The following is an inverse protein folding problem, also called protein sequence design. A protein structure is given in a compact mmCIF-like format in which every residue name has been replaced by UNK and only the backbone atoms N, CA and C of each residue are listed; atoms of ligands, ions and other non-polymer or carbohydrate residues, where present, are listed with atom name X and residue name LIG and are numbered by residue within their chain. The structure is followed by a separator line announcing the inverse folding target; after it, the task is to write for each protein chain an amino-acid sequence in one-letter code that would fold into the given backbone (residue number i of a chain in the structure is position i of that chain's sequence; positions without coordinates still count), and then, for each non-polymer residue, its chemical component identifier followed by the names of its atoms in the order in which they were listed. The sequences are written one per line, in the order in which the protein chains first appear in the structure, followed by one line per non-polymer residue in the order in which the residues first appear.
data_IF_176962646180
#
_entry.id   IF_176962646180
#
_cell.length_a   1.000
_cell.length_b   1.000
_cell.length_c   1.000
_cell.angle_alpha   90.00
_cell.angle_beta   90.00
_cell.angle_gamma   90.00
#
_symmetry.space_group_name_H-M   'P 1'
#
loop_
_entity.id
_entity.type
_entity.pdbx_description
1 polymer ?
#
# COMPACT_ATOMS: atom_id res chain seq x y z
N UNK A 1 -7.51 16.99 4.56
CA UNK A 1 -6.45 15.42 4.25
C UNK A 1 -6.19 14.91 5.27
N UNK A 2 -6.34 13.72 5.32
CA UNK A 2 -5.73 12.58 6.55
C UNK A 2 -4.52 12.05 6.09
N UNK A 3 -3.45 12.70 7.12
CA UNK A 3 -2.20 11.96 7.09
C UNK A 3 -2.27 10.64 8.08
N UNK A 4 -1.84 9.51 7.63
CA UNK A 4 -1.18 9.05 9.16
C UNK A 4 -0.24 9.41 10.03
N UNK A 5 -0.54 8.95 11.74
CA UNK A 5 1.14 9.44 12.40
C UNK A 5 2.28 8.60 12.12
N UNK A 6 3.18 9.24 11.54
CA UNK A 6 4.67 8.51 11.39
C UNK A 6 5.04 7.58 12.41
N UNK A 7 5.90 6.38 12.25
CA UNK A 7 6.09 5.58 13.15
C UNK A 7 6.90 6.80 14.34
N UNK A 8 7.72 7.43 14.29
CA UNK A 8 8.25 8.30 15.52
C UNK A 8 7.04 9.65 16.07
N UNK A 9 6.24 9.51 15.22
CA UNK A 9 5.27 10.12 16.09
C UNK A 9 4.45 9.73 17.25
N UNK A 10 3.78 8.24 16.36
CA UNK A 10 3.19 7.03 16.92
C UNK A 10 4.18 7.08 18.63
N UNK A 11 5.65 7.01 18.46
CA UNK A 11 6.18 6.72 20.01
C UNK A 11 6.45 7.97 20.01
N UNK A 12 6.64 8.87 19.74
CA UNK A 12 6.07 10.45 20.80
C UNK A 12 4.95 10.37 21.46
N UNK A 13 3.64 9.65 20.80
CA UNK A 13 2.42 9.24 21.47
C UNK A 13 2.30 8.49 22.60
N UNK A 14 2.85 7.63 22.32
CA UNK A 14 3.21 6.52 23.76
C UNK A 14 3.79 6.95 24.71
N UNK A 15 4.85 8.25 24.52
CA UNK A 15 5.64 8.89 25.81
C UNK A 15 4.48 9.82 26.45
N UNK A 16 3.72 10.46 25.47
CA UNK A 16 2.90 11.30 26.20
C UNK A 16 1.48 10.83 26.46
N UNK A 17 1.22 9.84 26.60
CA UNK A 17 -0.17 8.94 27.18
C UNK A 17 0.61 8.66 28.49
N UNK A 18 1.91 8.19 28.41
CA UNK A 18 2.21 7.80 29.42
C UNK A 18 2.03 7.90 30.90
N UNK A 19 2.57 9.79 30.77
CA UNK A 19 2.52 10.37 32.15
C UNK A 19 2.58 12.21 31.95
N UNK A 20 2.55 12.79 30.53
CA UNK A 20 2.94 13.72 30.35
C UNK A 20 1.73 15.02 30.32
N UNK A 21 0.76 14.45 29.71
CA UNK A 21 -0.75 15.31 29.62
C UNK A 21 -1.76 14.99 30.20
N UNK A 22 -1.83 14.78 30.98
CA UNK A 22 -3.06 14.46 32.18
C UNK A 22 -3.38 15.82 32.56
N UNK A 23 -5.27 15.33 32.65
CA UNK A 23 -5.98 16.16 33.29
C UNK A 23 -6.22 16.63 34.77
N UNK A 24 -6.80 17.69 35.56
CA UNK A 24 -6.89 17.43 36.82
C UNK A 24 -7.60 16.37 37.59
N UNK A 25 -8.31 15.65 37.01
CA UNK A 25 -9.11 14.23 36.95
C UNK A 25 -8.08 12.70 36.91
N UNK A 26 -6.99 13.14 36.01
CA UNK A 26 -5.99 11.74 35.81
C UNK A 26 -6.38 11.70 34.77
N UNK A 27 -7.10 12.36 33.85
CA UNK A 27 -7.61 11.32 32.48
C UNK A 27 -6.35 11.86 31.62
N UNK A 28 -6.30 11.26 30.06
CA UNK A 28 -5.61 12.01 29.40
C UNK A 28 -6.06 13.43 29.03
N UNK A 29 -5.50 14.35 28.49
CA UNK A 29 -5.82 15.58 27.95
C UNK A 29 -5.76 14.92 26.74
N UNK A 30 -6.53 14.65 25.51
CA UNK A 30 -6.24 14.44 23.55
C UNK A 30 -6.31 15.99 23.28
N UNK A 31 -6.89 16.80 24.07
CA UNK A 31 -7.09 18.35 23.08
C UNK A 31 -5.20 18.41 23.27
N UNK A 32 -4.32 18.43 24.44
CA UNK A 32 -3.35 18.88 24.75
C UNK A 32 -2.00 18.16 23.55
N UNK A 33 -2.74 16.68 23.79
CA UNK A 33 -1.69 16.15 22.70
C UNK A 33 -1.69 16.59 21.38
N UNK A 34 -2.88 17.08 21.00
CA UNK A 34 -3.30 17.13 19.56
C UNK A 34 -2.75 18.10 18.77
N UNK A 35 -2.59 19.37 19.54
CA UNK A 35 -1.88 20.90 19.86
C UNK A 35 -0.81 20.25 19.58
N UNK A 36 0.28 19.82 20.43
CA UNK A 36 1.74 19.12 20.39
C UNK A 36 2.06 18.86 18.82
N UNK A 37 0.95 18.15 18.60
CA UNK A 37 1.47 17.18 17.41
C UNK A 37 1.09 18.13 16.46
N UNK A 38 0.70 19.41 16.44
CA UNK A 38 -0.15 20.13 15.37
C UNK A 38 -1.04 19.44 14.41
N UNK A 39 -1.61 18.89 14.88
CA UNK A 39 -2.85 17.56 14.43
C UNK A 39 -4.61 17.83 14.50
N UNK A 40 -5.23 17.55 14.51
CA UNK A 40 -6.76 17.77 14.41
C UNK A 40 -7.05 16.42 16.12
N UNK A 41 -7.50 16.70 17.07
CA UNK A 41 -7.97 15.83 17.58
C UNK A 41 -8.51 14.39 17.18
N UNK A 42 -9.27 14.09 16.19
CA UNK A 42 -10.05 13.31 16.05
C UNK A 42 -8.64 12.17 15.57
N UNK A 43 -7.83 13.03 14.58
CA UNK A 43 -6.41 11.88 14.03
C UNK A 43 -6.33 10.68 15.33
N UNK A 44 -5.45 11.67 16.91
CA UNK A 44 -4.95 11.38 17.76
C UNK A 44 -6.26 10.24 18.49
N UNK A 45 -7.66 10.80 18.62
CA UNK A 45 -8.47 9.76 19.17
C UNK A 45 -8.60 8.05 17.98
N UNK A 46 -8.51 8.76 16.52
CA UNK A 46 -8.64 7.47 15.72
C UNK A 46 -7.32 6.21 16.25
N UNK A 47 -6.23 7.10 16.48
CA UNK A 47 -5.27 6.22 16.64
C UNK A 47 -5.64 4.94 18.16
N UNK A 48 -5.84 6.10 19.50
CA UNK A 48 -5.97 5.36 20.22
C UNK A 48 -7.16 4.23 20.33
N UNK A 49 -8.25 4.62 19.46
CA UNK A 49 -9.15 4.15 19.25
C UNK A 49 -9.09 2.30 18.50
N UNK A 50 -7.95 2.65 17.91
CA UNK A 50 -7.46 1.05 17.71
C UNK A 50 -6.97 -0.17 18.54
N UNK A 51 -6.92 0.23 19.85
CA UNK A 51 -6.48 -0.62 21.02
C UNK A 51 -8.14 -0.30 21.94
N UNK A 52 -8.14 -1.38 23.13
CA UNK A 52 -9.21 -1.47 23.72
C UNK A 52 -9.18 -0.59 24.98
N UNK A 53 -7.80 -0.56 25.49
CA UNK A 53 -7.44 0.42 27.05
C UNK A 53 -6.63 1.24 26.17
N UNK A 54 -5.96 2.22 26.76
CA UNK A 54 -5.36 3.32 26.41
C UNK A 54 -3.66 2.97 26.74
N UNK A 55 -3.77 2.08 27.85
CA UNK A 55 -2.45 1.46 28.63
C UNK A 55 -1.72 0.35 27.40
N UNK A 56 -2.89 -0.07 26.64
CA UNK A 56 -2.57 -1.23 25.66
C UNK A 56 -1.93 -0.49 24.81
N UNK A 57 -1.80 0.55 24.09
CA UNK A 57 -1.01 1.47 23.23
C UNK A 57 0.38 1.18 23.47
N UNK A 58 0.68 1.06 22.09
CA UNK A 58 1.74 0.64 21.75
C UNK A 58 2.15 1.43 20.17
N UNK A 59 3.07 1.59 20.22
CA UNK A 59 3.95 2.00 18.56
C UNK A 59 4.16 1.36 17.97
N UNK A 60 4.99 0.27 18.47
CA UNK A 60 4.92 -0.84 17.42
C UNK A 60 3.54 -1.82 17.30
N UNK A 61 3.36 -2.13 18.05
CA UNK A 61 1.86 -2.85 18.02
C UNK A 61 0.94 -2.08 16.66
N UNK A 62 0.98 -0.77 16.84
CA UNK A 62 0.02 0.20 15.84
C UNK A 62 0.49 -0.07 14.71
N UNK A 63 2.01 -0.12 14.66
CA UNK A 63 2.74 -0.44 13.22
C UNK A 63 2.43 -1.44 12.31
N UNK A 64 2.82 -2.52 13.63
CA UNK A 64 2.43 -3.99 13.16
C UNK A 64 1.26 -4.44 12.46
N UNK A 65 0.12 -3.53 13.28
CA UNK A 65 -1.36 -3.77 12.83
C UNK A 65 -1.83 -3.03 11.56
N UNK A 66 -0.96 -1.75 11.19
CA UNK A 66 -1.07 -0.70 9.86
C UNK A 66 -0.47 -2.06 9.05
N UNK A 67 0.85 -2.56 9.59
CA UNK A 67 1.20 -3.18 7.74
C UNK A 67 0.37 -4.65 7.62
N UNK A 68 0.12 -5.57 8.65
CA UNK A 68 -0.72 -6.26 8.64
C UNK A 68 -2.23 -6.37 7.29
N UNK A 69 -2.99 -5.45 7.89
CA UNK A 69 -4.06 -4.53 7.36
C UNK A 69 -3.79 -4.19 6.11
N UNK A 70 -2.80 -3.78 5.88
CA UNK A 70 -2.66 -3.45 4.52
C UNK A 70 -2.05 -4.51 3.55
N UNK A 71 -1.38 -5.32 4.08
CA UNK A 71 -1.20 -6.88 3.19
C UNK A 71 -2.14 -7.76 2.68
N UNK A 72 -3.43 -7.41 3.73
CA UNK A 72 -5.12 -8.13 3.34
C UNK A 72 -5.33 -7.24 2.34
N UNK A 73 -4.98 -6.02 2.78
CA UNK A 73 -5.99 -4.63 1.25
C UNK A 73 -5.77 -5.04 0.13
N UNK A 74 -4.32 -5.42 -0.22
CA UNK A 74 -3.82 -5.30 -1.59
C UNK A 74 -3.98 -7.05 -2.03
N UNK A 75 -5.47 -7.16 -1.85
CA UNK A 75 -6.08 -8.19 -2.74
C UNK A 75 -5.60 -8.57 -4.26
N UNK A 76 -4.98 -9.32 -4.69
CA UNK A 76 -5.00 -9.37 -6.29
C UNK A 76 -5.59 -10.43 -6.64
N UNK A 77 -6.04 -10.91 -7.65
CA UNK A 77 -6.44 -11.10 -8.95
C UNK A 77 -5.70 -12.75 -8.89
N UNK A 78 -6.07 -14.02 -7.99
CA UNK A 78 -5.50 -15.35 -8.42
C UNK A 78 -5.81 -16.05 -9.77
N UNK A 79 -5.01 -15.76 -10.08
CA UNK A 79 -5.39 -16.78 -11.37
C UNK A 79 -5.34 -18.52 -11.24
N UNK A 80 -5.46 -19.00 -12.28
CA UNK A 80 -5.70 -20.41 -12.54
C UNK A 80 -3.96 -20.84 -12.66
N UNK A 81 -3.89 -22.02 -12.02
CA UNK A 81 -2.34 -22.61 -13.20
C UNK A 81 -2.10 -22.59 -14.39
N UNK A 82 -3.22 -22.94 -15.19
CA UNK A 82 -3.04 -23.31 -16.61
C UNK A 82 -3.47 -21.41 -17.50
N UNK A 83 -3.59 -20.62 -16.50
CA UNK A 83 -3.68 -19.04 -17.22
C UNK A 83 -2.76 -18.37 -16.51
N UNK A 84 -2.16 -18.79 -15.53
CA UNK A 84 -0.27 -18.32 -15.18
C UNK A 84 0.30 -19.32 -16.50
N UNK A 85 0.54 -19.93 -16.73
CA UNK A 85 1.24 -20.91 -17.57
C UNK A 85 0.80 -20.47 -19.08
N UNK A 86 -0.36 -20.37 -19.51
CA UNK A 86 -0.28 -19.37 -20.82
C UNK A 86 0.30 -18.17 -20.71
N UNK A 87 -0.35 -17.42 -19.70
CA UNK A 87 0.06 -15.83 -19.37
C UNK A 87 2.13 -15.81 -19.82
N UNK A 88 2.25 -16.59 -18.84
CA UNK A 88 3.68 -17.00 -19.04
C UNK A 88 4.77 -17.46 -20.26
N UNK A 89 4.16 -17.94 -20.87
CA UNK A 89 4.28 -18.46 -22.14
C UNK A 89 3.96 -17.30 -23.21
N UNK A 90 3.10 -16.79 -23.06
CA UNK A 90 2.56 -15.47 -24.37
C UNK A 90 3.27 -14.36 -23.92
N UNK A 91 3.79 -13.58 -22.56
CA UNK A 91 4.69 -12.36 -22.09
C UNK A 91 5.98 -13.05 -22.25
N UNK A 92 6.53 -14.11 -21.30
CA UNK A 92 7.68 -14.13 -20.96
C UNK A 92 8.83 -15.22 -22.05
N UNK A 93 7.39 -15.80 -23.16
CA UNK A 93 8.59 -16.55 -24.51
C UNK A 93 8.18 -15.91 -25.35
N UNK A 94 7.35 -15.50 -25.89
CA UNK A 94 6.74 -14.91 -27.23
C UNK A 94 6.93 -13.30 -27.32
N UNK A 95 7.24 -12.71 -25.83
CA UNK A 95 7.38 -11.40 -25.90
C UNK A 95 6.17 -10.81 -26.07
N UNK A 96 5.04 -10.71 -26.22
CA UNK A 96 3.74 -10.06 -26.58
C UNK A 96 3.86 -9.08 -25.76
N UNK A 97 3.15 -7.67 -26.20
CA UNK A 97 3.20 -6.31 -25.63
C UNK A 97 1.69 -6.75 -24.34
N UNK A 98 1.69 -5.64 -23.58
CA UNK A 98 0.24 -5.96 -22.24
C UNK A 98 -0.82 -5.86 -22.83
N UNK A 99 -0.85 -5.20 -24.13
CA UNK A 99 -2.41 -4.99 -24.79
C UNK A 99 -2.69 -6.04 -25.71
N UNK A 100 -1.61 -7.35 -26.62
CA UNK A 100 -2.13 -8.30 -27.04
C UNK A 100 -1.91 -9.85 -25.86
N UNK A 101 -1.03 -10.11 -24.88
CA UNK A 101 -1.55 -10.37 -23.47
C UNK A 101 -3.19 -10.45 -23.04
N UNK A 102 -3.36 -9.31 -23.14
CA UNK A 102 -4.91 -9.21 -22.80
C UNK A 102 -5.76 -9.48 -23.98
N UNK A 103 -5.53 -9.29 -24.90
CA UNK A 103 -6.50 -9.69 -25.78
C UNK A 103 -6.46 -11.45 -26.25
N UNK A 104 -5.35 -12.07 -26.34
CA UNK A 104 -5.15 -13.32 -26.54
C UNK A 104 -5.65 -13.86 -25.54
N UNK A 105 -5.42 -13.48 -23.93
CA UNK A 105 -6.11 -14.18 -22.92
C UNK A 105 -7.72 -14.05 -22.94
N UNK A 106 -8.11 -12.96 -23.59
CA UNK A 106 -9.41 -12.86 -24.00
C UNK A 106 -9.81 -14.18 -25.00
N UNK A 107 -8.92 -14.16 -26.14
CA UNK A 107 -9.20 -15.41 -27.08
C UNK A 107 -9.23 -16.49 -26.54
N UNK A 108 -8.56 -17.01 -25.84
CA UNK A 108 -8.10 -18.47 -25.21
C UNK A 108 -9.36 -18.33 -24.17
N UNK A 109 -9.59 -17.63 -23.33
CA UNK A 109 -10.27 -18.38 -21.97
C UNK A 109 -11.77 -17.61 -22.14
N UNK A 110 -11.96 -16.59 -23.24
CA UNK A 110 -13.56 -16.10 -23.21
C UNK A 110 -13.96 -15.25 -21.85
N UNK A 111 -12.76 -15.45 -21.20
CA UNK A 111 -12.98 -13.78 -19.74
C UNK A 111 -11.91 -13.06 -20.08
N UNK A 112 -12.67 -11.76 -19.43
CA UNK A 112 -11.62 -10.70 -19.60
C UNK A 112 -10.45 -10.61 -18.80
N UNK A 113 -9.55 -9.77 -19.25
CA UNK A 113 -8.23 -10.04 -18.33
C UNK A 113 -8.99 -8.99 -17.06
N UNK A 114 -8.48 -9.57 -15.35
CA UNK A 114 -8.66 -9.06 -14.31
C UNK A 114 -8.22 -7.63 -14.39
N UNK A 115 -7.61 -7.20 -14.68
CA UNK A 115 -7.08 -5.80 -15.09
C UNK A 115 -6.88 -5.00 -16.75
N UNK A 116 -6.80 -3.61 -16.25
CA UNK A 116 -6.72 -3.07 -17.61
C UNK A 116 -5.20 -3.31 -17.96
N UNK A 117 -4.54 -2.48 -18.73
CA UNK A 117 -3.00 -2.51 -19.57
C UNK A 117 -2.63 -1.84 -18.91
N UNK A 118 -3.14 -0.62 -18.24
CA UNK A 118 -1.96 0.45 -17.39
C UNK A 118 -1.91 -0.65 -15.73
N UNK A 119 -2.63 -1.00 -15.45
CA UNK A 119 -2.43 -1.82 -14.20
C UNK A 119 -1.58 -2.85 -14.50
N UNK A 120 -1.75 -4.09 -15.49
CA UNK A 120 -0.55 -4.89 -15.76
C UNK A 120 1.06 -4.29 -16.52
N UNK A 121 0.71 -3.53 -17.09
CA UNK A 121 2.54 -2.36 -16.92
C UNK A 121 2.38 -1.95 -15.25
N UNK A 122 1.99 -1.83 -14.34
CA UNK A 122 2.32 -1.55 -12.84
C UNK A 122 2.78 -3.02 -12.04
N UNK A 123 1.28 -4.21 -12.47
CA UNK A 123 2.37 -5.01 -12.08
C UNK A 123 3.35 -6.01 -12.34
N UNK A 124 3.59 -5.90 -13.64
CA UNK A 124 5.26 -6.32 -14.71
C UNK A 124 5.85 -5.36 -13.92
N UNK A 125 6.53 -4.24 -13.85
CA UNK A 125 7.14 -3.54 -13.37
C UNK A 125 7.37 -3.84 -11.67
N UNK A 126 6.18 -4.48 -11.20
CA UNK A 126 6.62 -4.83 -9.38
C UNK A 126 7.26 -6.59 -9.36
N UNK A 127 7.04 -7.13 -10.66
CA UNK A 127 7.36 -8.44 -10.84
C UNK A 127 6.38 -9.19 -9.77
N UNK A 128 5.40 -8.47 -10.26
CA UNK A 128 3.96 -10.03 -9.76
C UNK A 128 4.00 -11.30 -10.86
N UNK A 129 3.31 -12.61 -10.57
CA UNK A 129 3.26 -13.09 -11.14
C UNK A 129 4.38 -13.59 -11.93
N UNK A 130 5.61 -13.52 -11.16
CA UNK A 130 6.83 -13.81 -12.77
C UNK A 130 7.10 -13.18 -13.84
N UNK A 131 6.08 -11.95 -13.86
CA UNK A 131 6.55 -11.09 -15.10
C UNK A 131 7.66 -10.42 -14.85
N UNK A 132 8.77 -10.66 -16.37
CA UNK A 132 9.91 -10.54 -16.85
C UNK A 132 10.50 -9.06 -17.22
N UNK A 133 10.19 -7.56 -16.49
CA UNK A 133 10.12 -6.72 -16.87
C UNK A 133 11.06 -6.07 -18.12
N UNK A 134 12.28 -6.99 -18.37
CA UNK A 134 12.93 -6.91 -19.02
C UNK A 134 12.19 -7.04 -20.58
N UNK A 135 11.28 -7.87 -20.83
CA UNK A 135 10.37 -8.13 -21.93
C UNK A 135 9.01 -6.73 -22.21
N UNK A 136 8.97 -5.76 -21.74
CA UNK A 136 8.89 -4.49 -21.89
C UNK A 136 9.86 -4.07 -22.63
N UNK A 137 8.78 -3.00 -23.57
CA UNK A 137 9.70 -2.06 -25.01
C UNK A 137 10.84 -1.17 -24.25
N UNK A 138 11.16 -0.66 -22.95
CA UNK A 138 11.82 -0.21 -22.59
C UNK A 138 13.17 -1.14 -21.84
N UNK A 139 12.65 -2.41 -21.41
CA UNK A 139 12.92 -3.14 -20.90
C UNK A 139 13.35 -2.65 -19.12
N UNK A 140 11.91 -2.50 -18.71
CA UNK A 140 11.84 -1.48 -17.68
C UNK A 140 12.64 -0.47 -17.44
N UNK A 141 13.13 0.44 -18.20
CA UNK A 141 14.07 1.35 -17.98
C UNK A 141 13.30 2.85 -17.97
N UNK A 142 13.10 3.24 -16.72
CA UNK A 142 12.56 4.30 -16.64
C UNK A 142 13.13 5.36 -17.66
N UNK A 143 12.00 6.12 -18.71
CA UNK A 143 12.26 7.35 -19.39
C UNK A 143 12.18 8.35 -18.12
N UNK A 144 13.87 9.05 -19.23
CA UNK A 144 14.19 10.55 -18.05
C UNK A 144 12.70 11.57 -19.08
N UNK A 145 12.30 12.08 -18.29
CA UNK A 145 11.57 13.33 -19.62
C UNK A 145 12.77 14.19 -19.80
N UNK A 146 13.43 14.66 -20.61
CA UNK A 146 14.03 16.14 -20.98
C UNK A 146 13.11 16.89 -20.12
N UNK A 147 14.35 17.41 -19.29
CA UNK A 147 13.98 18.65 -18.27
C UNK A 147 13.53 19.61 -19.33
N UNK A 148 12.50 20.25 -19.03
CA UNK A 148 11.87 21.37 -20.21
C UNK A 148 12.64 22.70 -19.40
N UNK A 149 13.66 23.32 -19.96
CA UNK A 149 14.23 24.12 -20.03
C UNK A 149 13.76 25.43 -20.33
N UNK A 150 13.28 26.07 -18.90
CA UNK A 150 12.11 27.14 -19.27
C UNK A 150 12.75 28.57 -19.22
#
# INVERSE_FOLDING_TARGET
MYSHLSFMDKVKLEQLLSKIFLKKNGEQNISAIAKYFNRHRSTILREIKRFKTIDEYSAYKSDKMYYEKRKKNNKRFKFTEEQLNFIHLRFNVYHDSPSELIYRYFLKFKVKFPVCVKTLYKWIRLGFYGFLKQNLRHHGKKIQKKRKIW
#
